data_IF_130602347205
#
_entry.id   IF_130602347205
#
_cell.length_a   1.000
_cell.length_b   1.000
_cell.length_c   1.000
_cell.angle_alpha   90.00
_cell.angle_beta   90.00
_cell.angle_gamma   90.00
#
_symmetry.space_group_name_H-M   'P 1'
#
loop_
_entity.id
_entity.type
_entity.pdbx_description
1 polymer ?
#
# COMPACT_ATOMS: atom_id res chain seq x y z
N UNK A 1 -30.92 -0.29 -55.76
CA UNK A 1 -29.99 0.50 -55.20
C UNK A 1 -30.87 1.14 -54.02
N UNK A 2 -30.54 0.37 -52.93
CA UNK A 2 -31.49 0.94 -51.76
C UNK A 2 -30.94 -0.59 -50.34
N UNK A 3 -29.24 -0.95 -50.18
CA UNK A 3 -29.12 -1.67 -49.47
C UNK A 3 -28.25 -1.12 -48.50
N UNK A 4 -27.48 -0.02 -48.16
CA UNK A 4 -26.21 0.06 -48.20
C UNK A 4 -26.02 1.32 -46.53
N UNK A 5 -27.28 1.33 -46.08
CA UNK A 5 -27.71 2.55 -45.13
C UNK A 5 -27.88 1.69 -43.65
N UNK A 6 -28.72 0.85 -43.16
CA UNK A 6 -28.88 0.00 -42.39
C UNK A 6 -27.57 -0.58 -41.50
N UNK A 7 -26.31 -0.59 -42.01
CA UNK A 7 -25.78 -1.52 -40.80
C UNK A 7 -24.65 -0.27 -40.21
N UNK A 8 -24.83 1.03 -40.26
CA UNK A 8 -23.90 2.30 -40.00
C UNK A 8 -24.60 2.78 -38.84
N UNK A 9 -26.28 3.02 -38.86
CA UNK A 9 -26.61 3.42 -37.69
C UNK A 9 -26.75 2.85 -36.58
N UNK A 10 -26.51 0.93 -36.74
CA UNK A 10 -26.97 0.40 -35.40
C UNK A 10 -25.06 0.81 -34.90
N UNK A 11 -24.17 1.13 -35.39
CA UNK A 11 -22.78 0.61 -35.21
C UNK A 11 -22.42 1.61 -33.84
N UNK A 12 -22.97 3.14 -34.42
CA UNK A 12 -22.87 3.70 -34.09
C UNK A 12 -23.27 4.53 -32.65
N UNK A 13 -24.89 3.99 -32.71
CA UNK A 13 -25.87 3.83 -31.60
C UNK A 13 -25.21 2.68 -30.63
N UNK A 14 -24.70 2.08 -30.86
CA UNK A 14 -24.04 1.04 -29.99
C UNK A 14 -22.90 1.34 -29.15
N UNK A 15 -21.74 2.20 -30.25
CA UNK A 15 -20.61 2.92 -29.62
C UNK A 15 -21.11 3.47 -28.87
N UNK A 16 -21.90 4.48 -28.85
CA UNK A 16 -22.49 5.74 -28.06
C UNK A 16 -23.17 5.25 -26.71
N UNK A 17 -24.09 4.06 -27.03
CA UNK A 17 -24.48 3.19 -26.02
C UNK A 17 -23.41 2.65 -24.56
N UNK A 18 -22.39 2.44 -25.26
CA UNK A 18 -20.94 1.60 -24.75
C UNK A 18 -20.36 3.13 -23.87
N UNK A 19 -20.20 3.92 -24.90
CA UNK A 19 -19.24 4.87 -24.32
C UNK A 19 -19.93 5.90 -23.33
N UNK A 20 -21.78 5.92 -23.32
CA UNK A 20 -22.10 6.79 -22.08
C UNK A 20 -22.53 5.94 -20.99
N UNK A 21 -22.00 4.48 -21.19
CA UNK A 21 -22.59 3.41 -20.27
C UNK A 21 -20.82 3.25 -19.82
N UNK A 22 -20.13 3.39 -20.23
CA UNK A 22 -18.54 3.65 -19.81
C UNK A 22 -18.36 4.42 -19.09
N UNK A 23 -18.71 5.74 -19.58
CA UNK A 23 -18.31 6.88 -18.66
C UNK A 23 -19.11 7.43 -17.21
N UNK A 24 -20.55 6.72 -17.30
CA UNK A 24 -21.44 6.33 -16.31
C UNK A 24 -20.71 5.20 -15.13
N UNK A 25 -20.22 4.62 -15.83
CA UNK A 25 -19.64 3.27 -15.00
C UNK A 25 -18.24 4.03 -13.66
N UNK A 26 -17.63 4.63 -14.04
CA UNK A 26 -16.55 5.55 -13.59
C UNK A 26 -17.16 6.69 -12.99
N UNK A 27 -17.98 7.34 -13.27
CA UNK A 27 -18.45 8.73 -12.79
C UNK A 27 -18.29 8.88 -11.22
N UNK A 28 -18.53 7.70 -10.79
CA UNK A 28 -18.29 7.73 -9.28
C UNK A 28 -17.02 6.59 -8.56
N UNK A 29 -16.41 6.64 -9.23
CA UNK A 29 -14.86 6.28 -8.98
C UNK A 29 -14.05 7.24 -8.00
N UNK A 30 -13.76 7.01 -6.99
CA UNK A 30 -13.29 7.74 -6.23
C UNK A 30 -12.45 7.65 -4.81
N UNK A 31 -11.39 7.84 -4.22
CA UNK A 31 -10.27 7.69 -3.62
C UNK A 31 -11.14 8.13 -2.06
N UNK A 32 -11.68 6.84 -1.69
CA UNK A 32 -12.19 6.74 0.05
C UNK A 32 -11.38 6.83 1.10
N UNK A 33 -10.10 6.80 0.88
CA UNK A 33 -9.06 6.79 2.13
C UNK A 33 -8.06 6.70 1.64
N UNK A 34 -7.13 7.72 2.18
CA UNK A 34 -5.73 7.82 2.12
C UNK A 34 -4.94 6.87 3.37
N UNK A 35 -3.88 6.60 2.61
CA UNK A 35 -2.89 5.75 4.41
C UNK A 35 -1.68 5.95 3.25
N UNK A 36 -0.60 6.07 4.34
CA UNK A 36 0.75 5.50 4.07
C UNK A 36 1.53 5.11 5.50
N UNK A 37 2.42 4.54 5.33
CA UNK A 37 3.50 3.95 6.36
C UNK A 37 4.95 4.86 6.20
N UNK A 38 5.01 5.28 7.02
CA UNK A 38 6.49 5.52 7.04
C UNK A 38 7.63 4.27 7.69
N UNK A 39 7.19 3.58 8.17
CA UNK A 39 8.22 2.61 8.97
C UNK A 39 7.60 1.43 7.76
N UNK A 40 8.82 0.76 7.24
CA UNK A 40 8.06 -0.45 6.12
C UNK A 40 7.53 -1.62 6.81
N UNK A 41 6.67 -1.99 6.55
CA UNK A 41 5.35 -3.04 7.54
C UNK A 41 5.08 -2.84 8.94
N UNK A 42 5.20 -2.00 9.17
CA UNK A 42 4.70 -1.59 10.51
C UNK A 42 3.86 -0.05 10.13
N UNK A 43 3.00 -0.82 10.73
CA UNK A 43 1.32 0.66 11.06
C UNK A 43 1.24 1.23 9.25
N UNK A 44 -0.28 1.58 8.83
CA UNK A 44 -0.54 2.38 7.74
C UNK A 44 -1.18 3.32 8.64
N UNK A 45 -0.78 4.61 8.44
CA UNK A 45 -1.55 6.00 8.84
C UNK A 45 -2.45 6.67 7.80
N UNK A 46 -4.08 6.93 8.48
CA UNK A 46 -4.60 7.34 7.31
C UNK A 46 -4.51 8.93 7.48
N UNK A 47 -4.19 9.81 6.20
CA UNK A 47 -4.38 10.68 5.50
C UNK A 47 -5.04 11.62 4.76
N UNK A 48 -5.81 12.68 5.11
CA UNK A 48 -6.16 13.46 4.03
C UNK A 48 -5.92 13.88 2.92
N UNK A 49 -4.90 13.70 2.71
CA UNK A 49 -3.76 14.18 1.49
C UNK A 49 -2.83 13.69 1.42
N UNK A 50 -1.95 13.55 0.02
CA UNK A 50 -0.47 13.26 0.32
C UNK A 50 0.17 13.60 -1.06
N UNK A 51 1.38 13.94 -1.05
CA UNK A 51 2.18 14.13 -2.57
C UNK A 51 2.57 13.18 -2.97
N UNK A 52 2.46 13.01 -4.28
CA UNK A 52 3.16 11.83 -5.75
C UNK A 52 4.28 12.49 -5.94
N UNK A 53 5.12 11.63 -6.08
CA UNK A 53 6.22 11.71 -6.83
C UNK A 53 6.30 11.00 -7.65
N UNK A 54 6.89 11.67 -9.09
CA UNK A 54 6.93 10.51 -10.22
C UNK A 54 7.85 9.93 -9.93
N UNK A 55 7.48 7.87 -10.78
CA UNK A 55 8.41 7.20 -10.58
C UNK A 55 8.66 6.85 -9.07
N UNK A 56 8.15 7.69 -7.90
CA UNK A 56 8.58 6.75 -6.39
C UNK A 56 7.59 6.21 -6.00
N UNK A 57 5.92 7.27 -5.84
CA UNK A 57 5.16 6.98 -5.20
C UNK A 57 4.85 8.14 -4.10
N UNK A 58 4.51 7.91 -2.89
CA UNK A 58 3.66 8.76 -2.10
C UNK A 58 4.88 9.28 -1.06
N UNK A 59 5.20 10.68 -0.92
CA UNK A 59 6.33 10.98 -0.26
C UNK A 59 6.22 10.75 1.31
N UNK A 60 7.48 10.16 1.76
CA UNK A 60 7.80 9.48 3.19
C UNK A 60 7.46 8.29 3.18
N UNK A 61 6.43 7.49 2.20
CA UNK A 61 6.61 6.32 2.28
C UNK A 61 7.59 5.91 2.48
N UNK A 62 7.39 4.24 3.64
CA UNK A 62 8.60 3.49 3.94
C UNK A 62 9.65 3.85 3.61
N UNK A 63 10.35 4.82 4.00
CA UNK A 63 11.82 5.55 4.12
C UNK A 63 12.15 5.02 4.95
N UNK A 64 11.55 4.55 6.27
CA UNK A 64 12.23 3.96 7.12
C UNK A 64 12.18 2.29 7.10
N UNK A 65 12.88 1.55 7.71
CA UNK A 65 12.93 -0.12 7.97
C UNK A 65 13.44 -0.70 8.91
N UNK A 66 13.45 -1.88 10.16
CA UNK A 66 13.93 -1.81 11.05
C UNK A 66 14.83 -2.91 10.55
N UNK A 67 16.08 -2.78 10.37
CA UNK A 67 17.27 -4.33 10.06
C UNK A 67 17.07 -4.88 10.97
N UNK A 68 17.30 -6.64 10.55
CA UNK A 68 17.50 -7.29 11.69
C UNK A 68 19.46 -8.60 11.59
N UNK A 69 19.82 -7.38 10.58
CA UNK A 69 21.12 -7.57 10.27
C UNK A 69 22.00 -7.25 11.78
N UNK A 70 22.95 -8.08 12.46
CA UNK A 70 23.80 -7.87 13.20
C UNK A 70 24.92 -7.17 13.05
N UNK A 71 25.64 -7.13 12.01
CA UNK A 71 26.63 -6.52 11.50
C UNK A 71 26.27 -4.86 11.12
N UNK A 72 26.96 -4.09 11.77
CA UNK A 72 26.39 -2.45 11.24
C UNK A 72 26.79 -2.35 10.19
N UNK A 73 28.30 -2.57 9.51
CA UNK A 73 28.56 -2.29 8.35
C UNK A 73 27.49 -2.87 7.20
N UNK A 74 27.15 -4.08 7.47
CA UNK A 74 26.07 -4.47 6.48
C UNK A 74 24.80 -3.36 6.33
N UNK A 75 24.56 -3.51 7.79
CA UNK A 75 23.36 -2.86 7.91
C UNK A 75 23.42 -1.03 7.07
N UNK A 76 24.55 -0.27 7.65
CA UNK A 76 24.70 0.64 6.71
C UNK A 76 25.25 0.24 4.87
N UNK A 77 25.62 -0.73 4.40
CA UNK A 77 25.43 -1.08 3.03
C UNK A 77 23.99 -1.06 2.39
N UNK A 78 23.29 -1.64 3.48
CA UNK A 78 21.70 -2.08 2.64
C UNK A 78 20.76 -0.81 2.93
N UNK A 79 20.86 -0.06 4.28
CA UNK A 79 20.36 1.40 4.18
C UNK A 79 21.14 2.51 2.99
N UNK A 80 22.10 2.09 2.54
CA UNK A 80 22.50 2.93 1.16
C UNK A 80 22.35 2.61 -0.27
N UNK A 81 22.42 0.97 -0.35
CA UNK A 81 22.28 0.38 -1.67
C UNK A 81 21.28 -0.84 -1.87
N UNK A 82 20.07 0.21 -2.37
CA UNK A 82 18.85 -1.13 -2.40
C UNK A 82 19.05 -2.53 -3.22
N UNK A 83 20.79 -2.82 -4.34
CA UNK A 83 20.83 -3.74 -4.83
C UNK A 83 20.88 -4.70 -3.71
N UNK A 84 21.49 -4.04 -2.28
CA UNK A 84 22.05 -5.13 -1.48
C UNK A 84 20.84 -5.53 -0.60
N UNK A 85 19.49 -5.51 -0.68
CA UNK A 85 18.45 -5.61 0.07
C UNK A 85 17.59 -6.44 0.00
N UNK A 86 17.29 -7.55 1.18
CA UNK A 86 16.88 -8.56 0.87
C UNK A 86 15.72 -8.55 1.86
N UNK A 87 14.47 -8.96 1.63
CA UNK A 87 13.53 -9.11 2.13
C UNK A 87 13.65 -9.24 4.09
N UNK A 88 14.46 -10.74 4.18
CA UNK A 88 14.41 -11.52 5.08
C UNK A 88 15.55 -10.36 5.74
N UNK A 89 15.91 -9.40 5.38
CA UNK A 89 16.74 -8.47 6.33
C UNK A 89 16.46 -7.83 7.17
N UNK A 90 15.19 -7.39 6.95
CA UNK A 90 13.76 -6.56 7.60
C UNK A 90 13.05 -7.25 8.41
N UNK A 91 12.49 -6.31 9.41
CA UNK A 91 11.40 -6.73 10.75
C UNK A 91 10.07 -6.52 9.89
N UNK A 92 9.25 -7.55 9.52
CA UNK A 92 8.14 -7.26 8.54
C UNK A 92 6.84 -8.18 10.12
N UNK A 93 5.68 -7.45 9.66
CA UNK A 93 4.57 -8.68 10.36
C UNK A 93 4.98 -10.23 9.66
N UNK A 94 5.42 -10.72 8.88
CA UNK A 94 5.20 -11.77 8.78
C UNK A 94 6.26 -12.10 9.50
N UNK A 95 7.44 -12.03 10.09
CA UNK A 95 8.16 -12.71 11.38
C UNK A 95 8.62 -11.90 12.43
N UNK A 96 7.32 -10.96 12.73
CA UNK A 96 7.70 -10.22 14.12
C UNK A 96 6.02 -9.36 13.78
N UNK A 97 4.70 -10.36 14.02
CA UNK A 97 3.74 -9.79 14.02
C UNK A 97 3.30 -8.66 15.05
N UNK A 98 4.15 -9.20 16.37
CA UNK A 98 3.91 -8.28 17.65
C UNK A 98 4.23 -6.52 17.19
N UNK A 99 4.84 -6.72 16.36
CA UNK A 99 4.96 -5.17 15.66
C UNK A 99 3.49 -4.00 15.42
N UNK A 100 2.56 -5.14 14.99
CA UNK A 100 1.51 -4.46 14.22
C UNK A 100 0.43 -3.78 15.66
N UNK A 101 0.98 -4.04 16.61
CA UNK A 101 0.69 -3.14 17.77
C UNK A 101 0.97 -1.53 18.07
N UNK A 102 1.91 -1.59 16.92
CA UNK A 102 2.51 -0.30 17.13
C UNK A 102 2.01 0.30 16.07
N UNK A 103 2.77 2.02 16.13
CA UNK A 103 2.19 2.52 15.16
C UNK A 103 3.36 4.22 15.14
N UNK A 104 3.78 4.52 13.88
CA UNK A 104 4.56 5.25 13.67
C UNK A 104 3.94 6.16 12.57
N UNK A 105 4.39 7.71 13.52
CA UNK A 105 4.60 8.83 12.85
C UNK A 105 5.50 9.85 12.44
N UNK A 106 5.35 9.90 11.20
CA UNK A 106 6.68 11.15 11.43
C UNK A 106 6.41 12.80 10.42
N UNK A 107 6.70 13.79 11.23
CA UNK A 107 5.96 14.66 10.59
C UNK A 107 7.41 15.98 11.36
N UNK A 108 8.09 16.75 10.16
CA UNK A 108 8.66 17.73 10.44
C UNK A 108 10.08 17.08 10.72
N UNK A 109 10.82 16.16 10.27
CA UNK A 109 12.01 15.44 10.65
C UNK A 109 11.52 14.39 11.59
N UNK A 110 10.88 14.37 12.62
CA UNK A 110 10.36 13.60 13.80
C UNK A 110 9.91 12.33 13.95
N UNK A 111 10.05 11.50 13.71
CA UNK A 111 9.61 10.23 14.49
C UNK A 111 8.75 9.63 15.56
N UNK A 112 7.72 9.31 15.58
CA UNK A 112 7.07 9.36 16.88
C UNK A 112 6.47 7.53 16.83
N UNK A 113 7.18 7.02 17.76
CA UNK A 113 6.51 6.16 17.98
C UNK A 113 5.50 5.65 18.96
N UNK A 114 4.14 5.21 18.54
CA UNK A 114 2.68 5.26 19.79
C UNK A 114 2.79 3.97 20.10
N UNK A 115 1.51 3.28 20.91
CA UNK A 115 0.35 2.52 20.97
C UNK A 115 -0.44 2.97 21.76
N UNK A 116 -1.65 2.52 21.23
CA UNK A 116 -2.82 3.20 21.97
C UNK A 116 -3.64 4.47 21.69
N UNK A 117 -2.89 4.95 20.96
CA UNK A 117 -2.73 6.74 20.50
C UNK A 117 -1.75 7.31 21.81
N UNK A 118 -1.33 6.77 22.57
CA UNK A 118 -0.30 7.40 23.30
C UNK A 118 1.46 7.30 23.05
N UNK A 119 2.10 8.12 23.20
CA UNK A 119 3.67 8.26 22.96
C UNK A 119 4.20 7.24 23.60
N UNK A 120 5.45 7.17 22.97
CA UNK A 120 6.05 6.02 23.31
C UNK A 120 7.45 7.03 23.49
N UNK A 121 8.08 7.25 22.61
CA UNK A 121 8.83 8.02 22.10
C UNK A 121 8.96 8.78 20.73
N UNK A 122 9.50 10.10 20.51
CA UNK A 122 9.82 10.90 19.49
C UNK A 122 11.60 11.16 19.40
N UNK A 123 11.76 10.78 18.25
CA UNK A 123 12.79 11.30 17.94
C UNK A 123 13.38 11.96 16.92
N UNK A 124 14.45 12.75 16.55
CA UNK A 124 14.80 13.26 15.54
C UNK A 124 15.36 12.20 14.30
N UNK A 125 14.72 12.15 13.41
CA UNK A 125 14.74 11.03 12.45
C UNK A 125 16.00 11.08 11.24
N UNK A 126 16.86 12.24 11.94
CA UNK A 126 18.32 12.35 11.55
C UNK A 126 19.47 12.01 12.25
N UNK A 127 19.55 11.91 13.18
CA UNK A 127 20.21 11.87 13.75
C UNK A 127 19.99 10.16 13.87
N UNK A 128 21.55 9.41 14.30
CA UNK A 128 21.65 8.26 13.96
C UNK A 128 21.65 7.77 15.27
N UNK A 129 22.23 8.32 16.28
CA UNK A 129 21.95 8.17 17.80
C UNK A 129 20.65 7.78 18.41
N UNK A 130 19.91 9.00 18.39
CA UNK A 130 18.68 8.93 18.62
C UNK A 130 17.86 7.73 17.38
N UNK A 131 17.81 7.30 16.44
CA UNK A 131 17.46 6.08 15.54
C UNK A 131 17.54 5.10 16.27
N UNK A 132 19.13 4.69 17.01
CA UNK A 132 19.66 3.91 17.77
C UNK A 132 18.87 3.61 19.11
N UNK A 133 18.67 4.70 19.70
CA UNK A 133 17.68 4.67 21.20
C UNK A 133 16.24 4.30 20.93
N UNK A 134 15.87 4.35 19.58
CA UNK A 134 14.42 3.95 19.00
C UNK A 134 14.32 2.47 18.98
N UNK A 135 15.38 1.67 18.39
CA UNK A 135 15.62 0.38 17.65
C UNK A 135 15.99 0.06 19.29
N UNK A 136 16.68 0.26 20.23
CA UNK A 136 16.57 -0.39 21.56
C UNK A 136 15.27 -0.25 22.55
N UNK A 137 14.68 0.96 22.46
CA UNK A 137 13.21 1.39 23.03
C UNK A 137 12.12 0.03 22.44
N UNK A 138 12.11 -0.12 21.20
CA UNK A 138 11.31 -1.02 20.60
C UNK A 138 11.81 -2.53 21.35
N UNK A 139 12.85 -2.79 21.86
CA UNK A 139 13.61 -4.38 21.43
C UNK A 139 13.16 -4.50 23.36
N UNK A 140 13.00 -3.52 24.17
CA UNK A 140 12.78 -3.01 25.52
C UNK A 140 11.48 -3.90 25.86
N UNK A 141 10.41 -2.57 24.91
CA UNK A 141 9.21 -3.71 24.67
C UNK A 141 8.84 -4.58 24.09
N UNK A 142 9.41 -4.96 23.28
CA UNK A 142 9.10 -6.27 22.45
C UNK A 142 10.37 -7.68 22.74
N UNK A 143 10.63 -8.51 24.05
CA UNK A 143 11.35 -9.09 24.16
C UNK A 143 11.70 -10.49 23.09
N UNK A 144 10.37 -10.87 22.04
CA UNK A 144 10.33 -11.65 21.56
C UNK A 144 11.17 -11.00 19.91
N UNK A 145 11.60 -9.99 19.67
CA UNK A 145 12.23 -9.47 18.81
C UNK A 145 13.98 -10.07 18.96
N UNK A 146 13.88 -10.56 17.65
CA UNK A 146 15.51 -10.67 17.03
C UNK A 146 16.70 -9.36 17.75
N UNK A 147 17.69 -9.33 18.31
CA UNK A 147 18.61 -8.02 18.60
C UNK A 147 19.58 -8.36 18.21
N UNK A 148 20.35 -7.75 17.62
CA UNK A 148 20.01 -6.19 17.62
C UNK A 148 19.34 -5.84 16.81
N UNK A 149 18.39 -4.86 16.28
CA UNK A 149 18.04 -3.77 15.46
C UNK A 149 18.51 -2.70 15.46
N UNK A 150 18.49 -2.24 14.00
CA UNK A 150 18.95 -0.95 13.42
C UNK A 150 17.36 -0.37 12.53
N UNK A 151 17.35 0.47 13.10
CA UNK A 151 16.43 1.54 12.39
C UNK A 151 17.03 2.51 11.18
N UNK A 152 17.05 2.14 10.02
CA UNK A 152 17.55 2.24 8.39
C UNK A 152 16.33 3.61 7.91
N UNK A 153 16.99 4.25 7.14
CA UNK A 153 16.62 5.87 6.50
C UNK A 153 16.74 5.70 5.14
N UNK A 154 16.24 6.31 4.23
CA UNK A 154 16.29 6.22 3.05
C UNK A 154 15.38 6.66 2.27
N UNK A 155 15.93 7.70 2.17
CA UNK A 155 14.27 9.07 1.45
C UNK A 155 14.67 8.93 -0.09
N UNK A 156 15.79 8.39 -0.28
CA UNK A 156 15.94 8.53 -2.24
C UNK A 156 16.08 6.86 -2.36
N UNK A 157 15.80 5.65 -1.74
CA UNK A 157 14.74 4.55 -2.45
C UNK A 157 14.56 3.78 -0.80
N UNK A 158 12.79 3.99 -0.67
CA UNK A 158 12.28 3.92 0.30
C UNK A 158 12.62 2.10 0.35
N UNK A 159 12.13 1.43 1.53
CA UNK A 159 11.93 -0.03 1.95
C UNK A 159 10.75 -0.55 1.20
N UNK A 160 10.32 -0.65 0.06
CA UNK A 160 9.45 -1.21 -0.58
C UNK A 160 9.66 -2.71 -0.92
N UNK A 161 8.75 -3.85 -0.63
CA UNK A 161 8.43 -5.18 -0.38
C UNK A 161 8.74 -5.48 -2.25
N UNK A 162 8.53 -4.49 -3.50
CA UNK A 162 8.47 -5.25 -4.97
C UNK A 162 9.52 -4.52 -5.28
N UNK A 163 10.10 -3.46 -4.83
CA UNK A 163 11.72 -2.91 -5.19
C UNK A 163 12.64 -3.12 -4.60
N UNK A 164 13.79 -3.62 -4.66
CA UNK A 164 15.07 -3.74 -3.97
C UNK A 164 16.00 -3.55 -5.33
N UNK A 165 15.71 -2.37 -6.36
CA UNK A 165 16.60 -1.94 -6.77
C UNK A 165 16.61 -0.70 -6.89
N UNK A 166 17.27 -0.03 -7.80
CA UNK A 166 17.16 1.37 -8.20
C UNK A 166 16.27 2.48 -8.89
N UNK A 167 15.60 1.39 -9.51
CA UNK A 167 14.09 1.33 -10.25
C UNK A 167 12.77 1.18 -9.50
N UNK A 168 12.30 2.32 -9.06
CA UNK A 168 11.05 1.91 -8.03
C UNK A 168 10.09 2.03 -9.03
N UNK A 169 9.32 0.93 -8.93
CA UNK A 169 8.36 0.65 -9.44
C UNK A 169 7.15 -0.37 -8.37
N UNK A 170 5.71 -0.47 -8.38
CA UNK A 170 4.74 -0.64 -7.63
C UNK A 170 4.70 -0.30 -6.16
N UNK A 171 4.92 0.97 -6.53
CA UNK A 171 4.86 1.80 -4.72
C UNK A 171 4.11 1.98 -4.35
N UNK A 172 2.79 2.27 -5.09
CA UNK A 172 1.80 2.50 -4.52
C UNK A 172 0.52 1.34 -4.76
N UNK A 173 -0.29 1.19 -3.83
CA UNK A 173 -1.38 0.10 -3.92
C UNK A 173 -2.64 0.58 -3.67
N UNK A 174 -3.92 0.23 -3.85
CA UNK A 174 -4.75 0.76 -4.63
C UNK A 174 -5.56 -0.70 -4.19
N UNK A 175 -7.02 -0.14 -3.61
CA UNK A 175 -7.89 -1.59 -3.15
C UNK A 175 -9.13 -1.19 -3.38
N UNK A 176 -9.93 -2.03 -4.08
CA UNK A 176 -11.57 -1.81 -4.17
C UNK A 176 -12.30 -1.81 -3.01
N UNK A 177 -13.08 -0.83 -2.49
CA UNK A 177 -13.56 -1.26 -1.02
C UNK A 177 -14.57 -2.49 -1.44
N UNK A 178 -15.57 -2.42 -3.02
CA UNK A 178 -16.35 -3.23 -3.05
C UNK A 178 -16.16 -4.86 -3.09
N UNK A 179 -14.78 -4.92 -3.75
CA UNK A 179 -13.59 -6.09 -3.79
C UNK A 179 -13.69 -6.32 -2.66
N UNK A 180 -13.72 -6.22 -1.32
CA UNK A 180 -13.42 -6.51 0.06
C UNK A 180 -14.89 -6.62 0.38
N UNK A 181 -15.78 -6.06 0.11
CA UNK A 181 -17.49 -6.04 0.36
C UNK A 181 -17.55 -7.82 -0.59
N UNK A 182 -17.41 -8.03 -1.64
CA UNK A 182 -17.50 -9.06 -2.08
C UNK A 182 -17.32 -10.30 -1.46
N UNK A 183 -15.51 -10.48 -0.61
CA UNK A 183 -14.66 -11.08 -0.09
C UNK A 183 -15.74 -11.77 1.19
N UNK A 184 -15.71 -10.45 2.51
CA UNK A 184 -17.06 -10.78 3.45
C UNK A 184 -17.83 -11.16 3.23
N UNK A 185 -18.81 -10.82 2.23
CA UNK A 185 -20.16 -11.47 1.98
C UNK A 185 -19.62 -13.14 1.70
N UNK A 186 -18.61 -13.58 0.99
CA UNK A 186 -18.28 -14.99 0.59
C UNK A 186 -17.72 -15.81 1.84
N UNK A 187 -17.49 -15.24 2.61
CA UNK A 187 -16.59 -15.55 4.19
C UNK A 187 -17.59 -15.44 5.28
N UNK A 188 -18.62 -14.71 4.69
CA UNK A 188 -19.73 -14.61 5.70
C UNK A 188 -19.01 -14.04 7.86
N UNK A 189 -18.37 -12.90 7.09
CA UNK A 189 -17.59 -12.34 8.57
C UNK A 189 -16.93 -11.02 7.58
N UNK A 190 -17.13 -9.82 8.56
CA UNK A 190 -16.49 -8.68 8.55
C UNK A 190 -15.18 -8.40 8.71
N UNK A 191 -14.26 -7.76 7.65
CA UNK A 191 -13.04 -7.85 7.92
C UNK A 191 -12.92 -6.53 7.79
N UNK A 192 -12.10 -5.73 8.60
CA UNK A 192 -11.16 -4.36 8.08
C UNK A 192 -10.56 -4.43 6.90
N UNK A 193 -10.65 -3.44 6.24
CA UNK A 193 -9.87 -2.91 4.88
C UNK A 193 -8.81 -2.78 5.31
N UNK A 194 -8.23 -2.27 6.32
CA UNK A 194 -6.67 -1.60 6.78
C UNK A 194 -5.86 -3.39 6.57
N UNK A 195 -6.16 -4.42 7.20
CA UNK A 195 -5.61 -5.43 7.09
C UNK A 195 -4.84 -5.89 5.55
N UNK A 196 -5.39 -5.31 4.77
CA UNK A 196 -4.83 -5.28 3.04
C UNK A 196 -3.77 -4.08 2.89
N UNK A 197 -3.56 -3.18 4.15
CA UNK A 197 -2.71 -2.44 3.85
C UNK A 197 -2.82 -1.85 2.64
N UNK A 198 -3.13 -1.08 1.81
CA UNK A 198 -3.10 -0.25 1.08
C UNK A 198 -2.96 1.09 0.80
N UNK A 199 -2.46 1.79 0.30
CA UNK A 199 -2.58 3.12 -0.04
C UNK A 199 -3.60 3.69 -0.34
N UNK A 200 -4.15 3.32 -0.91
CA UNK A 200 -6.00 3.74 -1.70
C UNK A 200 -6.74 2.90 -1.43
N UNK A 201 -7.83 3.24 -1.15
CA UNK A 201 -8.65 2.28 -0.77
C UNK A 201 -10.09 3.43 -1.79
N UNK A 202 -10.51 2.71 -3.23
CA UNK A 202 -11.69 3.42 -3.72
C UNK A 202 -12.79 3.01 -3.83
N UNK A 203 -13.95 3.51 -4.01
CA UNK A 203 -15.44 3.19 -4.03
C UNK A 203 -15.93 3.54 -5.39
N UNK A 204 -17.33 3.18 -5.62
CA UNK A 204 -18.30 3.70 -6.53
C UNK A 204 -17.73 2.53 -7.93
N UNK A 205 -16.91 1.87 -7.62
CA UNK A 205 -17.18 0.78 -9.04
C UNK A 205 -17.06 -1.04 -8.64
N UNK A 206 -17.75 -1.42 -9.43
CA UNK A 206 -17.92 -2.80 -8.88
C UNK A 206 -16.98 -3.74 -8.27
N UNK A 207 -16.92 -5.19 -7.73
CA UNK A 207 -16.40 -4.92 -7.44
C UNK A 207 -15.61 -6.37 -8.47
N UNK A 208 -14.41 -6.06 -7.93
CA UNK A 208 -13.02 -6.55 -8.89
C UNK A 208 -12.92 -6.08 -9.88
N UNK A 209 -13.75 -4.90 -10.40
CA UNK A 209 -13.24 -4.36 -11.48
C UNK A 209 -11.55 -3.43 -11.79
N UNK A 210 -11.39 -3.31 -10.73
CA UNK A 210 -9.93 -2.64 -10.75
C UNK A 210 -8.88 -3.52 -11.19
N UNK A 211 -9.38 -4.73 -11.36
CA UNK A 211 -8.39 -5.98 -12.28
C UNK A 211 -8.30 -5.92 -13.48
N UNK A 212 -9.41 -5.23 -14.30
CA UNK A 212 -9.21 -4.78 -15.59
C UNK A 212 -8.82 -3.63 -16.29
N UNK A 213 -8.21 -2.83 -15.35
CA UNK A 213 -7.21 -2.14 -15.56
C UNK A 213 -5.85 -2.39 -15.50
N UNK A 214 -5.42 -3.61 -15.15
CA UNK A 214 -4.10 -3.99 -15.46
C UNK A 214 -3.60 -3.72 -16.65
N UNK A 215 -2.50 -3.23 -17.22
CA UNK A 215 -1.58 -2.66 -18.44
C UNK A 215 -2.03 -1.26 -18.61
N UNK A 216 -2.98 -0.99 -18.13
CA UNK A 216 -3.55 0.45 -18.60
C UNK A 216 -3.10 1.67 -17.69
N UNK A 217 -3.71 2.84 -18.46
CA UNK A 217 -3.04 4.29 -17.81
C UNK A 217 -4.98 4.67 -17.05
N UNK A 218 -4.51 4.68 -15.78
CA UNK A 218 -5.86 5.75 -14.83
C UNK A 218 -5.15 6.78 -14.56
N UNK A 219 -6.38 7.58 -14.59
CA UNK A 219 -6.03 9.40 -14.42
C UNK A 219 -6.70 9.41 -12.73
N UNK A 220 -5.97 9.80 -11.44
CA UNK A 220 -6.52 10.35 -10.32
C UNK A 220 -6.56 12.03 -10.01
N UNK A 221 -7.86 12.52 -10.28
CA UNK A 221 -7.27 14.07 -10.64
C UNK A 221 -6.83 14.33 -12.12
N UNK A 222 -5.71 15.05 -11.80
CA UNK A 222 -4.74 15.17 -12.89
C UNK A 222 -3.72 14.28 -13.07
N UNK A 223 -3.23 13.18 -12.11
CA UNK A 223 -2.31 12.70 -12.27
C UNK A 223 -2.54 10.96 -12.46
N UNK A 224 -1.81 11.17 -13.63
CA UNK A 224 -1.52 9.72 -14.71
C UNK A 224 -0.58 8.81 -13.62
N UNK A 225 -1.30 7.54 -13.16
CA UNK A 225 -0.59 6.25 -12.86
C UNK A 225 -0.58 5.36 -14.18
N UNK A 226 0.55 4.53 -14.55
CA UNK A 226 0.33 2.95 -14.55
C UNK A 226 0.23 2.03 -13.73
N UNK A 227 -1.22 1.30 -13.80
CA UNK A 227 -1.71 -0.18 -13.27
C UNK A 227 -0.60 -1.51 -13.76
N UNK A 228 -0.07 -1.45 -13.06
CA UNK A 228 1.09 -2.86 -13.08
C UNK A 228 0.64 -3.92 -13.20
N UNK A 229 0.14 -4.54 -12.04
CA UNK A 229 -0.25 -5.77 -11.17
C UNK A 229 -1.44 -6.00 -10.57
N UNK A 230 -1.71 -7.45 -10.16
CA UNK A 230 -2.16 -7.68 -8.88
C UNK A 230 -1.59 -7.87 -7.76
N UNK A 231 -2.13 -7.59 -6.45
CA UNK A 231 -0.94 -7.55 -5.36
C UNK A 231 -1.23 -9.30 -4.51
N UNK A 232 -0.75 -9.82 -4.75
CA UNK A 232 -0.71 -11.26 -3.96
C UNK A 232 -0.45 -10.96 -2.71
N UNK A 233 -1.25 -11.21 -1.52
CA UNK A 233 -1.22 -11.19 -0.33
C UNK A 233 -0.41 -11.93 0.69
N UNK A 234 -0.20 -11.85 1.56
CA UNK A 234 0.72 -12.76 2.45
C UNK A 234 0.06 -12.99 3.67
N UNK A 235 0.35 -13.58 4.48
CA UNK A 235 0.22 -13.74 6.14
C UNK A 235 -0.33 -12.41 6.76
N UNK A 236 0.30 -11.37 6.69
CA UNK A 236 -0.16 -10.41 7.53
C UNK A 236 -1.59 -9.69 7.03
N UNK A 237 -2.27 -10.03 6.41
CA UNK A 237 -3.68 -9.80 6.35
C UNK A 237 -4.78 -10.31 7.27
N UNK A 238 -4.10 -11.53 8.14
CA UNK A 238 -5.02 -12.27 9.22
C UNK A 238 -4.43 -11.40 10.37
N UNK A 239 -3.81 -10.58 10.37
CA UNK A 239 -3.63 -9.52 11.46
C UNK A 239 -4.67 -9.00 11.43
N UNK A 240 -5.42 -8.49 12.74
CA UNK A 240 -6.89 -7.54 13.19
C UNK A 240 -5.80 -5.88 13.41
N UNK A 241 -5.99 -5.34 12.70
CA UNK A 241 -5.10 -3.91 12.48
C UNK A 241 -5.15 -3.48 14.24
N UNK A 242 -3.86 -2.52 14.30
CA UNK A 242 -3.27 -2.24 15.81
C UNK A 242 -3.19 -2.97 16.67
N UNK A 243 -3.21 -4.70 16.37
CA UNK A 243 -3.28 -6.07 17.34
C UNK A 243 -2.39 -6.58 16.72
N UNK A 244 -1.88 -7.75 17.77
CA UNK A 244 -1.49 -8.78 17.24
C UNK A 244 -2.62 -10.17 17.16
N UNK A 245 -3.58 -9.68 17.34
CA UNK A 245 -4.94 -10.95 16.75
C UNK A 245 -4.58 -11.50 14.90
N UNK A 246 -4.36 -12.69 15.08
CA UNK A 246 -4.20 -13.51 13.95
C UNK A 246 -5.59 -14.13 13.73
N UNK A 247 -6.90 -14.46 14.50
CA UNK A 247 -7.35 -15.45 14.68
C UNK A 247 -8.07 -15.84 13.17
N UNK A 248 -8.07 -14.96 11.88
CA UNK A 248 -8.89 -14.72 10.61
C UNK A 248 -8.08 -15.21 9.57
N UNK A 249 -8.09 -16.52 9.44
CA UNK A 249 -7.45 -17.15 8.22
C UNK A 249 -7.94 -16.67 7.01
N UNK A 250 -7.23 -14.99 6.68
CA UNK A 250 -7.95 -14.65 5.23
C UNK A 250 -7.08 -15.04 3.70
N UNK A 251 -5.78 -15.30 4.21
CA UNK A 251 -5.17 -15.72 3.09
C UNK A 251 -5.55 -16.86 2.40
N UNK A 252 -5.82 -18.08 3.12
CA UNK A 252 -6.86 -19.35 3.07
C UNK A 252 -7.67 -18.90 2.16
N UNK A 253 -8.72 -18.36 2.76
CA UNK A 253 -9.81 -18.09 2.50
C UNK A 253 -10.06 -17.37 1.13
N UNK A 254 -9.02 -16.30 0.88
CA UNK A 254 -8.72 -15.70 -0.73
C UNK A 254 -8.86 -16.58 -1.63
N UNK A 255 -7.55 -17.85 -1.59
CA UNK A 255 -6.92 -18.77 -2.17
C UNK A 255 -8.60 -19.49 -2.49
N UNK A 256 -9.43 -20.06 -1.33
CA UNK A 256 -9.75 -20.96 -1.47
C UNK A 256 -11.38 -20.43 -2.40
N UNK A 257 -11.66 -19.46 -2.16
CA UNK A 257 -12.85 -19.10 -2.72
C UNK A 257 -12.47 -18.51 -4.24
N UNK A 258 -11.22 -17.67 -4.35
CA UNK A 258 -11.00 -16.66 -5.70
C UNK A 258 -9.97 -17.63 -6.72
N UNK A 259 -9.08 -19.11 -6.30
CA UNK A 259 -8.24 -19.53 -6.09
C UNK A 259 -6.97 -18.74 -6.55
N UNK A 260 -6.66 -17.55 -5.97
CA UNK A 260 -5.49 -16.69 -6.15
C UNK A 260 -5.61 -16.15 -4.55
N UNK A 261 -4.18 -15.36 -4.36
CA UNK A 261 -4.24 -14.69 -2.90
C UNK A 261 -4.38 -13.51 -3.27
N UNK A 262 -4.66 -13.02 -4.40
CA UNK A 262 -4.61 -11.23 -4.66
C UNK A 262 -6.10 -10.69 -3.74
N UNK A 263 -5.59 -9.31 -3.47
CA UNK A 263 -6.14 -8.20 -3.52
C UNK A 263 -6.13 -6.89 -3.39
N UNK A 264 -6.59 -6.07 -4.70
CA UNK A 264 -5.89 -4.44 -5.32
C UNK A 264 -4.63 -5.04 -6.25
N UNK A 265 -4.25 -3.63 -6.58
CA UNK A 265 -3.60 -3.57 -7.72
C UNK A 265 -2.42 -3.04 -7.21
N UNK A 266 -1.01 -2.97 -7.92
CA UNK A 266 -0.28 -1.86 -7.57
C UNK A 266 -0.12 -0.48 -9.11
N UNK A 267 0.26 0.42 -8.45
CA UNK A 267 0.12 1.55 -9.35
C UNK A 267 1.72 2.13 -9.48
N UNK A 268 1.98 2.93 -10.56
CA UNK A 268 3.43 3.48 -10.92
C UNK A 268 2.56 4.84 -11.43
N UNK A 269 3.40 5.99 -10.39
CA UNK A 269 2.83 7.47 -10.58
C UNK A 269 3.76 7.38 -11.86
N UNK A 270 3.01 8.33 -13.36
CA UNK A 270 3.63 9.24 -14.04
C UNK A 270 3.97 10.72 -13.81
N UNK A 271 3.43 11.01 -13.08
CA UNK A 271 3.02 12.58 -12.76
C UNK A 271 3.51 13.26 -11.42
N UNK A 272 4.07 13.94 -11.24
CA UNK A 272 3.97 14.36 -9.80
C UNK A 272 2.94 15.56 -9.71
N UNK A 273 2.45 15.47 -8.14
CA UNK A 273 0.95 16.28 -8.26
C UNK A 273 0.65 15.75 -6.52
N UNK A 274 -0.70 16.06 -6.35
CA UNK A 274 -1.32 16.46 -5.15
C UNK A 274 -2.43 15.28 -5.15
N UNK A 275 -2.80 14.16 -4.13
CA UNK A 275 -4.28 13.48 -3.97
C UNK A 275 -4.49 13.93 -2.81
N UNK A 276 -5.84 13.89 -2.90
CA UNK A 276 -6.72 14.64 -1.74
C UNK A 276 -8.13 13.40 -1.48
N UNK A 277 -8.15 13.26 -0.53
CA UNK A 277 -10.12 12.50 0.06
C UNK A 277 -10.92 12.93 -1.42
N UNK A 278 -11.66 11.84 -1.61
CA UNK A 278 -12.58 12.61 -3.18
C UNK A 278 -12.28 12.80 -4.30
N UNK A 279 -10.83 12.74 -4.85
CA UNK A 279 -10.17 12.74 -5.98
C UNK A 279 -10.89 11.69 -7.40
N UNK A 280 -11.48 11.99 -8.08
CA UNK A 280 -12.11 11.14 -8.91
C UNK A 280 -10.99 10.59 -9.51
N UNK A 281 -11.71 8.89 -10.21
CA UNK A 281 -10.85 8.03 -10.81
C UNK A 281 -11.00 8.17 -12.34
N UNK A 282 -10.90 8.22 -13.39
CA UNK A 282 -11.12 8.06 -14.74
C UNK A 282 -9.86 7.11 -15.36
N UNK A 283 -10.11 6.46 -16.51
CA UNK A 283 -9.36 5.33 -17.27
C UNK A 283 -9.30 6.14 -18.49
#
# INVERSE_FOLDING_TARGET
MLYINLFSYNTLENLFYLIYHYEIKYMNCKISSIHYCPVKSISFQSINSCNITKNFGIENDRIFAFSRIIDLAKAKLIEKNPNERNLNNFLTLKNSPVLNKYNFVYENKILTLTQDNKEIISISAEDQNERLLLSNKLTELESSLVKPITLLKNNKFPFFDTSHSKNIFNSISLINLESIKDFEKKINKKVEPQRFRANFYVDGIDAWEERNWIGKIININNISFKVEKNIPRCVAINLKPKTDDNSLNLLTSLKKIYDHFDMGIYLTALKNGKIELGDKITQ
#
